data_IF_720489639242
#
_entry.id   IF_720489639242
#
_cell.length_a   1.000
_cell.length_b   1.000
_cell.length_c   1.000
_cell.angle_alpha   90.00
_cell.angle_beta   90.00
_cell.angle_gamma   90.00
#
_symmetry.space_group_name_H-M   'P 1'
#
loop_
_entity.id
_entity.type
_entity.pdbx_description
1 polymer ?
#
# COMPACT_ATOMS: atom_id res chain seq x y z
N UNK A 1 -34.64 -17.80 -17.48
CA UNK A 1 -34.46 -17.55 -16.34
C UNK A 1 -35.08 -16.08 -17.00
N UNK A 2 -34.40 -15.02 -17.53
CA UNK A 2 -34.18 -13.39 -17.96
C UNK A 2 -35.79 -12.69 -18.00
N UNK A 3 -36.40 -13.56 -18.66
CA UNK A 3 -38.25 -12.93 -18.93
C UNK A 3 -38.84 -12.84 -17.70
N UNK A 4 -39.02 -14.03 -17.43
CA UNK A 4 -40.03 -14.33 -16.49
C UNK A 4 -39.33 -14.30 -14.69
N UNK A 5 -38.28 -14.49 -14.61
CA UNK A 5 -37.49 -14.21 -13.54
C UNK A 5 -37.58 -15.69 -12.71
N UNK A 6 -37.26 -16.62 -13.12
CA UNK A 6 -37.57 -17.93 -12.94
C UNK A 6 -36.12 -18.86 -13.32
N UNK A 7 -35.83 -19.86 -12.63
CA UNK A 7 -34.77 -20.79 -12.81
C UNK A 7 -35.31 -22.33 -12.77
N UNK A 8 -35.74 -22.69 -13.92
CA UNK A 8 -36.55 -24.21 -13.84
C UNK A 8 -37.78 -23.76 -13.38
N UNK A 9 -37.70 -24.24 -11.84
CA UNK A 9 -39.77 -24.23 -11.66
C UNK A 9 -39.79 -23.26 -11.17
N UNK A 10 -38.43 -22.89 -10.25
CA UNK A 10 -38.83 -21.69 -9.17
C UNK A 10 -38.65 -20.19 -9.46
N UNK A 11 -39.42 -19.86 -9.15
CA UNK A 11 -39.35 -18.22 -9.12
C UNK A 11 -38.13 -17.38 -8.48
N UNK A 12 -37.19 -16.21 -8.70
CA UNK A 12 -36.38 -15.68 -7.95
C UNK A 12 -36.77 -14.55 -7.42
N UNK A 13 -36.73 -15.10 -5.89
CA UNK A 13 -36.69 -14.29 -4.97
C UNK A 13 -36.89 -12.69 -5.22
N UNK A 14 -37.53 -11.83 -4.21
CA UNK A 14 -37.52 -10.48 -4.26
C UNK A 14 -36.32 -10.16 -3.38
N UNK A 15 -35.38 -9.01 -4.31
CA UNK A 15 -34.66 -8.48 -3.90
C UNK A 15 -33.17 -9.23 -4.35
N UNK A 16 -33.10 -10.14 -5.46
CA UNK A 16 -32.48 -10.38 -5.83
C UNK A 16 -31.89 -9.74 -6.92
N UNK A 17 -30.42 -9.92 -7.30
CA UNK A 17 -29.49 -8.68 -8.72
C UNK A 17 -28.83 -10.49 -9.25
N UNK A 18 -29.11 -10.16 -10.74
CA UNK A 18 -28.37 -11.18 -11.93
C UNK A 18 -27.14 -10.20 -12.29
N UNK A 19 -25.90 -11.05 -12.30
CA UNK A 19 -24.60 -10.16 -12.47
C UNK A 19 -23.85 -11.20 -13.31
N UNK A 20 -23.83 -10.85 -15.02
CA UNK A 20 -22.82 -11.53 -15.35
C UNK A 20 -21.68 -10.70 -15.92
N UNK A 21 -20.20 -11.63 -15.95
CA UNK A 21 -18.93 -11.02 -16.49
C UNK A 21 -18.84 -12.11 -17.82
N UNK A 22 -17.95 -11.34 -18.99
CA UNK A 22 -17.90 -11.99 -19.75
C UNK A 22 -16.41 -11.44 -20.88
N UNK A 23 -15.68 -11.59 -22.10
CA UNK A 23 -14.90 -11.50 -22.25
C UNK A 23 -15.47 -11.32 -23.46
N UNK A 24 -15.29 -10.07 -24.71
CA UNK A 24 -15.99 -9.82 -25.95
C UNK A 24 -14.87 -11.14 -26.83
N UNK A 25 -15.64 -11.46 -28.08
CA UNK A 25 -15.53 -12.31 -28.78
C UNK A 25 -14.15 -12.92 -29.53
N UNK A 26 -13.04 -11.10 -29.53
CA UNK A 26 -11.81 -11.01 -29.49
C UNK A 26 -10.80 -11.65 -28.90
N UNK A 27 -10.94 -11.97 -27.79
CA UNK A 27 -10.55 -12.21 -26.93
C UNK A 27 -10.92 -13.90 -26.63
N UNK A 28 -11.45 -14.96 -27.49
CA UNK A 28 -11.68 -16.21 -26.55
C UNK A 28 -12.96 -16.71 -28.25
N UNK A 29 -12.33 -17.99 -28.89
CA UNK A 29 -12.46 -18.83 -29.79
C UNK A 29 -13.70 -19.70 -29.32
N UNK A 30 -14.04 -19.27 -28.24
CA UNK A 30 -15.23 -20.00 -28.07
C UNK A 30 -16.13 -19.01 -26.72
N UNK A 31 -16.48 -18.34 -27.72
CA UNK A 31 -17.33 -17.57 -27.27
C UNK A 31 -18.90 -17.65 -27.82
N UNK A 32 -19.69 -17.54 -26.95
CA UNK A 32 -21.20 -17.87 -27.18
C UNK A 32 -21.84 -16.55 -27.34
N UNK A 33 -22.45 -15.74 -28.05
CA UNK A 33 -23.15 -14.47 -28.36
C UNK A 33 -24.26 -14.89 -27.54
N UNK A 34 -24.79 -13.71 -26.52
CA UNK A 34 -26.03 -13.84 -26.68
C UNK A 34 -27.28 -13.28 -27.61
N UNK A 35 -28.30 -13.39 -27.66
CA UNK A 35 -28.62 -12.93 -28.99
C UNK A 35 -29.67 -11.72 -28.70
N UNK A 36 -29.97 -10.91 -29.75
CA UNK A 36 -30.60 -9.59 -29.19
C UNK A 36 -31.63 -9.30 -28.12
N UNK A 37 -32.67 -10.11 -28.25
CA UNK A 37 -33.54 -10.73 -27.32
C UNK A 37 -32.88 -10.41 -25.99
N UNK A 38 -32.07 -10.98 -25.72
CA UNK A 38 -31.38 -11.40 -24.32
C UNK A 38 -30.72 -10.02 -24.26
N UNK A 39 -30.23 -9.73 -24.91
CA UNK A 39 -29.19 -8.13 -24.76
C UNK A 39 -29.96 -7.35 -24.03
N UNK A 40 -31.65 -7.19 -24.53
CA UNK A 40 -31.99 -6.02 -24.25
C UNK A 40 -32.54 -6.23 -23.07
N UNK A 41 -32.34 -7.39 -22.49
CA UNK A 41 -32.85 -7.84 -20.54
C UNK A 41 -31.51 -7.53 -19.66
N UNK A 42 -30.60 -6.99 -20.41
CA UNK A 42 -29.17 -6.95 -19.50
C UNK A 42 -29.32 -5.42 -19.63
N UNK A 43 -28.47 -4.97 -18.63
CA UNK A 43 -27.75 -3.70 -18.45
C UNK A 43 -26.13 -3.71 -19.10
N UNK A 44 -25.67 -3.55 -19.88
CA UNK A 44 -24.37 -3.92 -20.16
C UNK A 44 -23.32 -2.67 -19.41
N UNK A 45 -22.55 -2.51 -18.83
CA UNK A 45 -21.51 -1.97 -18.93
C UNK A 45 -20.32 -2.62 -19.40
N UNK A 46 -19.77 -1.75 -20.25
CA UNK A 46 -18.24 -2.12 -21.27
C UNK A 46 -17.15 -1.67 -20.41
N UNK A 47 -16.00 -2.55 -20.07
CA UNK A 47 -15.21 -2.38 -19.04
C UNK A 47 -14.03 -2.22 -19.73
N UNK A 48 -13.07 -1.63 -20.42
CA UNK A 48 -12.06 -1.09 -20.71
C UNK A 48 -10.73 -1.12 -19.87
N UNK A 49 -9.41 -1.65 -20.21
CA UNK A 49 -8.24 -1.58 -19.45
C UNK A 49 -7.72 0.21 -19.53
N UNK A 50 -7.38 0.39 -18.49
CA UNK A 50 -7.28 2.09 -18.40
C UNK A 50 -5.92 1.82 -17.29
N UNK A 51 -4.65 2.22 -17.90
CA UNK A 51 -3.48 2.17 -17.00
C UNK A 51 -3.13 2.99 -15.65
N UNK A 52 -4.41 4.80 -16.12
CA UNK A 52 -4.35 5.38 -14.92
C UNK A 52 -5.26 4.87 -13.79
N UNK A 53 -6.26 4.53 -14.20
CA UNK A 53 -7.34 3.95 -13.40
C UNK A 53 -6.72 2.59 -12.44
N UNK A 54 -6.00 1.93 -12.98
CA UNK A 54 -4.86 0.75 -12.53
C UNK A 54 -4.05 1.32 -12.11
N UNK A 55 -3.16 2.40 -12.21
CA UNK A 55 -1.82 2.56 -11.40
C UNK A 55 -2.73 3.63 -9.77
N UNK A 56 -3.41 3.75 -9.87
CA UNK A 56 -4.24 3.85 -8.64
C UNK A 56 -4.08 2.98 -7.80
N UNK A 57 -4.67 2.03 -8.16
CA UNK A 57 -5.14 0.91 -7.24
C UNK A 57 -3.28 -0.08 -7.63
N UNK A 58 -2.66 0.27 -8.04
CA UNK A 58 -0.82 -0.02 -8.24
C UNK A 58 -0.72 0.86 -6.60
N UNK A 59 -0.50 1.75 -6.92
CA UNK A 59 -0.09 2.11 -5.52
C UNK A 59 -0.71 1.94 -4.51
N UNK A 60 -1.93 1.94 -4.25
CA UNK A 60 -2.68 1.08 -3.21
C UNK A 60 -2.10 -0.45 -2.87
N UNK A 61 -2.32 -1.14 -3.76
CA UNK A 61 -1.62 -2.79 -4.04
C UNK A 61 -0.17 -2.46 -3.63
N UNK A 62 0.59 -1.68 -3.70
CA UNK A 62 2.16 -1.65 -3.42
C UNK A 62 2.35 -2.56 -4.84
N UNK A 63 2.49 -2.35 -5.92
CA UNK A 63 2.80 -2.62 -7.20
C UNK A 63 4.64 -2.09 -7.18
N UNK A 64 5.03 -2.79 -7.46
CA UNK A 64 6.73 -2.21 -7.85
C UNK A 64 6.99 -1.35 -8.53
N UNK A 65 7.83 -0.38 -8.06
CA UNK A 65 7.90 0.88 -8.55
C UNK A 65 8.17 1.21 -9.73
N UNK A 66 9.43 -0.26 -10.44
CA UNK A 66 10.08 -0.30 -12.04
C UNK A 66 8.53 -0.33 -12.56
N UNK A 67 7.76 -1.10 -12.42
CA UNK A 67 6.85 -1.64 -13.11
C UNK A 67 6.00 0.08 -13.64
N UNK A 68 5.71 0.58 -12.15
CA UNK A 68 4.91 1.87 -12.59
C UNK A 68 5.76 3.06 -13.78
N UNK A 69 7.09 3.28 -13.27
CA UNK A 69 7.62 3.94 -13.55
C UNK A 69 7.82 3.54 -15.17
N UNK A 70 8.24 1.98 -15.95
CA UNK A 70 7.54 1.70 -16.91
C UNK A 70 6.72 2.13 -17.81
N UNK A 71 5.31 1.55 -17.26
CA UNK A 71 4.15 2.26 -17.70
C UNK A 71 3.87 3.23 -17.89
N UNK A 72 4.88 4.13 -17.05
CA UNK A 72 4.36 5.91 -17.05
C UNK A 72 4.81 6.31 -18.46
N UNK A 73 6.13 5.47 -18.74
CA UNK A 73 6.95 5.93 -20.19
C UNK A 73 6.78 4.90 -21.19
N UNK A 74 6.08 4.07 -21.13
CA UNK A 74 4.82 2.85 -22.10
C UNK A 74 3.97 2.83 -22.04
N UNK A 75 2.75 3.74 -21.51
CA UNK A 75 1.17 3.32 -21.29
C UNK A 75 0.97 2.51 -22.43
N UNK A 76 1.19 2.71 -23.58
CA UNK A 76 0.76 1.82 -24.70
C UNK A 76 1.23 -0.22 -24.37
N UNK A 77 1.86 -0.15 -23.31
CA UNK A 77 2.30 -1.44 -22.96
C UNK A 77 1.17 -2.34 -21.63
N UNK A 78 0.43 -1.31 -21.38
CA UNK A 78 -0.16 -1.72 -19.98
C UNK A 78 -1.08 -2.68 -20.54
N UNK A 79 -1.47 -3.08 -21.57
CA UNK A 79 -2.79 -4.08 -21.79
C UNK A 79 -2.22 -4.37 -23.36
N UNK A 80 -2.05 -5.76 -23.93
CA UNK A 80 -2.13 -6.07 -25.62
C UNK A 80 -2.82 -7.57 -24.82
N UNK A 81 -3.89 -8.16 -26.39
CA UNK A 81 -3.91 -8.96 -26.06
C UNK A 81 -4.49 -9.29 -27.78
N UNK A 82 -3.75 -10.25 -28.13
CA UNK A 82 -3.15 -10.36 -29.72
C UNK A 82 -3.74 -12.23 -29.93
N UNK A 83 -4.00 -12.71 -30.49
CA UNK A 83 -4.27 -13.80 -30.79
C UNK A 83 -4.44 -14.58 -32.29
N UNK A 84 -3.93 -13.44 -33.32
CA UNK A 84 -3.94 -13.85 -34.46
C UNK A 84 -3.10 -14.63 -34.99
N UNK A 85 -1.69 -14.72 -34.32
CA UNK A 85 -1.06 -15.75 -34.39
C UNK A 85 -1.03 -16.59 -33.56
N UNK A 86 -0.84 -18.27 -34.35
CA UNK A 86 -1.12 -19.54 -32.75
C UNK A 86 0.20 -20.00 -32.42
N UNK A 87 1.29 -19.50 -33.09
CA UNK A 87 2.59 -19.42 -32.78
C UNK A 87 3.15 -18.45 -31.51
N UNK A 88 2.47 -17.39 -31.44
CA UNK A 88 2.85 -16.44 -31.22
C UNK A 88 2.12 -15.28 -30.59
N UNK A 89 1.01 -16.15 -29.63
CA UNK A 89 0.15 -15.31 -28.58
C UNK A 89 0.84 -13.86 -27.99
N UNK A 90 0.27 -12.67 -28.03
CA UNK A 90 0.50 -11.72 -26.91
C UNK A 90 0.04 -11.31 -25.96
N UNK A 91 0.21 -11.59 -24.62
CA UNK A 91 -0.58 -11.98 -23.99
C UNK A 91 -0.06 -10.99 -22.95
N UNK A 92 -0.54 -9.49 -22.65
CA UNK A 92 -0.25 -8.67 -21.44
C UNK A 92 -1.52 -8.09 -20.63
N UNK A 93 -1.69 -8.27 -19.51
CA UNK A 93 -2.72 -7.64 -18.70
C UNK A 93 -2.32 -7.37 -17.64
N UNK A 94 -3.36 -6.33 -17.23
CA UNK A 94 -3.69 -5.85 -15.56
C UNK A 94 -2.76 -6.57 -14.59
N UNK A 95 -3.00 -7.97 -14.82
CA UNK A 95 -2.98 -9.02 -13.61
C UNK A 95 -1.60 -9.60 -13.66
N UNK A 96 -1.01 -9.43 -15.59
CA UNK A 96 0.07 -10.11 -14.82
C UNK A 96 1.08 -9.16 -14.45
N UNK A 97 0.75 -7.79 -14.78
CA UNK A 97 2.06 -6.46 -14.09
C UNK A 97 1.70 -7.09 -12.47
N UNK A 98 0.82 -7.12 -12.07
CA UNK A 98 0.87 -7.18 -10.68
C UNK A 98 1.42 -8.42 -9.87
N UNK A 99 0.79 -10.04 -11.11
CA UNK A 99 2.01 -11.08 -10.47
C UNK A 99 3.05 -11.07 -10.38
N UNK A 100 3.70 -10.15 -11.75
CA UNK A 100 4.72 -9.79 -12.02
C UNK A 100 5.33 -9.07 -10.86
N UNK A 101 5.05 -8.51 -10.33
CA UNK A 101 5.11 -7.32 -9.18
C UNK A 101 5.73 -8.12 -7.64
N UNK A 102 4.45 -8.71 -7.48
CA UNK A 102 4.87 -9.83 -6.19
C UNK A 102 6.03 -10.58 -6.50
N UNK A 103 6.55 -11.34 -7.70
CA UNK A 103 7.73 -12.23 -8.09
C UNK A 103 8.78 -11.18 -8.03
N UNK A 104 8.90 -10.46 -8.48
CA UNK A 104 9.91 -9.40 -8.21
C UNK A 104 10.40 -9.00 -6.63
N UNK A 105 9.36 -8.50 -6.17
CA UNK A 105 9.34 -7.94 -4.87
C UNK A 105 9.91 -9.39 -4.07
N UNK A 106 9.50 -10.64 -4.12
CA UNK A 106 9.68 -11.93 -3.67
C UNK A 106 11.22 -12.03 -4.04
N UNK A 107 11.87 -11.97 -4.89
CA UNK A 107 13.14 -12.10 -5.59
C UNK A 107 14.18 -11.29 -4.72
N UNK A 108 13.97 -9.95 -5.04
CA UNK A 108 14.40 -8.59 -4.51
C UNK A 108 14.42 -9.27 -2.68
N UNK A 109 13.73 -9.56 -2.20
CA UNK A 109 13.82 -9.87 -1.01
C UNK A 109 14.32 -10.94 -0.51
N UNK A 110 14.68 -12.03 -1.25
CA UNK A 110 16.21 -13.18 -1.22
C UNK A 110 17.02 -13.46 -1.92
N UNK A 111 17.12 -12.22 -2.59
CA UNK A 111 18.79 -11.66 -2.88
C UNK A 111 18.94 -12.44 -4.75
N UNK A 112 17.96 -12.81 -4.97
CA UNK A 112 18.09 -13.99 -6.12
C UNK A 112 17.92 -12.86 -7.33
N UNK A 113 18.17 -13.01 -8.59
CA UNK A 113 18.02 -12.31 -9.94
C UNK A 113 16.92 -12.38 -10.58
N UNK A 114 16.12 -11.33 -10.74
CA UNK A 114 15.01 -10.94 -11.56
C UNK A 114 15.64 -11.26 -12.97
N UNK A 115 15.28 -12.59 -13.70
CA UNK A 115 15.72 -12.77 -15.46
C UNK A 115 14.95 -12.02 -16.31
N UNK A 116 15.07 -12.20 -17.42
CA UNK A 116 14.12 -11.77 -18.57
C UNK A 116 13.45 -12.93 -18.72
N UNK A 117 13.94 -14.79 -18.15
CA UNK A 117 12.77 -15.53 -18.12
C UNK A 117 11.74 -15.61 -17.38
N UNK A 118 12.07 -14.89 -16.44
CA UNK A 118 11.01 -14.77 -15.22
C UNK A 118 10.04 -13.72 -15.75
N UNK A 119 10.47 -12.80 -16.17
CA UNK A 119 9.33 -11.93 -16.60
C UNK A 119 8.62 -12.43 -17.64
N UNK A 120 9.22 -12.82 -18.56
CA UNK A 120 8.33 -13.67 -20.41
C UNK A 120 7.80 -14.81 -19.40
N UNK A 121 7.36 -15.05 -17.96
CA UNK A 121 6.92 -15.73 -17.64
C UNK A 121 5.15 -15.33 -17.56
N UNK A 122 5.27 -14.41 -17.09
CA UNK A 122 4.00 -13.19 -17.23
C UNK A 122 3.78 -12.35 -18.11
N UNK A 123 4.44 -11.54 -18.65
CA UNK A 123 4.70 -10.82 -19.91
C UNK A 123 5.19 -11.64 -21.09
N UNK A 124 3.64 -12.49 -21.57
CA UNK A 124 4.08 -13.02 -22.46
C UNK A 124 4.16 -12.41 -24.22
N UNK A 125 4.53 -11.48 -24.59
CA UNK A 125 4.93 -10.35 -25.21
C UNK A 125 6.59 -10.44 -25.78
N UNK A 126 6.93 -10.86 -26.70
CA UNK A 126 8.53 -10.82 -26.74
C UNK A 126 9.50 -9.66 -27.31
N UNK A 127 8.21 -8.51 -27.38
CA UNK A 127 8.89 -7.04 -27.37
C UNK A 127 8.92 -6.62 -26.29
N UNK A 128 8.09 -6.44 -25.20
CA UNK A 128 7.27 -5.68 -24.25
C UNK A 128 8.40 -6.38 -23.62
N UNK A 129 8.53 -8.07 -22.77
CA UNK A 129 9.73 -8.69 -21.90
C UNK A 129 10.94 -7.87 -21.29
N UNK A 130 11.46 -8.12 -23.26
CA UNK A 130 12.90 -7.66 -23.04
C UNK A 130 13.40 -6.33 -22.44
N UNK A 131 12.33 -5.00 -22.92
CA UNK A 131 12.04 -3.44 -23.09
C UNK A 131 12.15 -3.51 -21.66
N UNK A 132 10.91 -4.14 -20.98
CA UNK A 132 11.02 -3.79 -19.46
C UNK A 132 12.55 -4.28 -18.59
N UNK A 133 12.66 -5.68 -19.37
CA UNK A 133 13.88 -6.38 -18.21
C UNK A 133 15.01 -5.29 -18.53
N UNK A 134 15.44 -5.07 -19.63
CA UNK A 134 16.55 -3.47 -19.66
C UNK A 134 15.54 -2.55 -18.93
N UNK A 135 14.89 -2.02 -18.94
CA UNK A 135 14.62 -0.95 -18.05
C UNK A 135 14.44 -1.14 -16.04
N UNK A 136 14.34 -2.41 -15.74
CA UNK A 136 14.31 -2.32 -14.68
C UNK A 136 15.54 -2.93 -14.36
N UNK A 137 16.50 -3.46 -15.45
CA UNK A 137 18.13 -3.46 -14.57
C UNK A 137 18.89 -1.77 -14.91
N UNK A 138 17.99 -0.93 -15.76
CA UNK A 138 18.60 0.55 -15.29
C UNK A 138 18.19 0.98 -14.17
N UNK A 139 16.79 0.81 -13.92
CA UNK A 139 16.18 1.02 -12.63
C UNK A 139 16.90 0.91 -11.34
N UNK A 140 17.74 -0.18 -11.42
CA UNK A 140 18.37 -0.70 -10.14
C UNK A 140 19.66 0.06 -10.43
N UNK A 141 20.16 0.25 -11.24
CA UNK A 141 21.46 0.82 -11.36
C UNK A 141 20.88 1.93 -11.05
N UNK A 142 20.34 2.65 -10.81
CA UNK A 142 20.19 4.22 -10.89
C UNK A 142 19.40 3.97 -9.33
N UNK A 143 18.89 3.66 -9.08
CA UNK A 143 18.95 2.98 -7.40
C UNK A 143 19.89 2.85 -6.63
N UNK A 144 21.25 2.17 -6.93
CA UNK A 144 22.82 2.20 -6.04
C UNK A 144 23.53 3.83 -6.72
N UNK A 145 22.76 4.44 -7.58
CA UNK A 145 24.01 5.24 -7.97
C UNK A 145 23.44 6.53 -7.41
N UNK A 146 22.12 6.97 -7.09
CA UNK A 146 21.44 7.88 -6.10
C UNK A 146 21.67 8.45 -4.74
N UNK A 147 21.22 6.55 -4.30
CA UNK A 147 20.88 5.90 -3.20
C UNK A 147 19.78 7.44 -2.47
N UNK A 148 18.51 6.55 -2.66
CA UNK A 148 17.14 7.22 -2.65
C UNK A 148 16.93 7.35 -0.68
N UNK A 149 17.48 6.66 -0.07
CA UNK A 149 17.34 6.66 1.17
C UNK A 149 18.39 7.75 1.67
N UNK A 150 19.60 7.70 1.13
CA UNK A 150 20.47 9.05 1.57
C UNK A 150 19.87 10.41 1.31
N UNK A 151 19.00 9.99 0.03
CA UNK A 151 18.43 11.86 -0.28
C UNK A 151 17.16 12.16 0.29
N UNK A 152 16.49 11.42 0.94
CA UNK A 152 15.55 11.42 1.87
C UNK A 152 15.67 10.97 2.98
N UNK A 153 17.11 10.91 3.82
CA UNK A 153 17.44 11.18 5.23
C UNK A 153 18.06 12.49 4.92
N UNK A 154 18.34 13.23 3.78
CA UNK A 154 18.70 14.83 3.70
C UNK A 154 20.32 15.15 3.38
N UNK A 155 21.04 13.67 2.89
CA UNK A 155 22.25 13.69 2.49
C UNK A 155 22.64 14.13 1.22
N UNK A 156 22.00 15.40 0.65
CA UNK A 156 21.68 15.48 -0.62
C UNK A 156 23.25 16.72 -1.05
N UNK A 157 23.72 15.43 -2.21
CA UNK A 157 24.67 16.32 -2.80
C UNK A 157 24.73 16.81 -4.05
N UNK A 158 26.06 17.83 -3.96
CA UNK A 158 25.62 18.45 -5.03
C UNK A 158 25.81 17.75 -6.96
N UNK A 159 26.44 16.66 -6.52
CA UNK A 159 27.00 15.56 -7.54
C UNK A 159 25.30 14.73 -8.19
N UNK A 160 24.87 14.21 -7.00
CA UNK A 160 23.53 13.57 -7.09
C UNK A 160 22.64 14.75 -8.21
N UNK A 161 22.59 16.14 -7.38
CA UNK A 161 21.52 17.42 -8.08
C UNK A 161 22.19 17.32 -9.46
N UNK A 162 23.50 17.66 -9.97
CA UNK A 162 23.90 17.75 -11.09
C UNK A 162 23.46 16.92 -12.38
N UNK A 163 23.98 15.40 -11.71
CA UNK A 163 23.45 14.38 -12.35
C UNK A 163 22.23 14.11 -13.02
N UNK A 164 20.92 14.38 -12.01
CA UNK A 164 19.67 14.31 -12.08
C UNK A 164 19.31 15.59 -12.46
N UNK A 165 19.90 16.99 -12.64
CA UNK A 165 19.71 17.98 -13.83
C UNK A 165 19.93 18.01 -15.30
N UNK A 166 20.76 17.01 -15.14
CA UNK A 166 21.50 16.70 -17.10
C UNK A 166 20.99 15.35 -17.56
N UNK A 167 19.43 14.45 -16.56
CA UNK A 167 19.47 13.69 -16.93
C UNK A 167 18.23 13.34 -17.81
N UNK A 168 18.17 12.51 -18.66
CA UNK A 168 17.43 12.33 -19.68
C UNK A 168 15.87 12.38 -19.07
N UNK A 169 15.04 11.76 -20.07
CA UNK A 169 13.36 12.00 -19.37
C UNK A 169 13.13 10.89 -18.83
N UNK A 170 13.59 9.50 -19.27
CA UNK A 170 13.94 8.09 -18.48
C UNK A 170 14.21 8.15 -17.54
N UNK A 171 15.31 7.88 -17.10
CA UNK A 171 16.35 8.84 -15.92
C UNK A 171 15.85 9.69 -15.09
N UNK A 172 14.80 10.73 -15.38
CA UNK A 172 14.25 11.58 -14.33
C UNK A 172 12.87 10.97 -14.27
N UNK A 173 12.30 10.30 -14.79
CA UNK A 173 10.81 9.33 -14.26
C UNK A 173 11.34 8.23 -13.18
N UNK A 174 12.39 7.47 -13.38
CA UNK A 174 12.71 6.45 -12.73
C UNK A 174 12.93 6.79 -11.71
N UNK A 175 14.26 8.06 -11.67
CA UNK A 175 14.72 8.42 -10.41
C UNK A 175 13.24 9.09 -9.53
N UNK A 176 12.27 9.86 -10.02
CA UNK A 176 10.99 10.49 -9.46
C UNK A 176 10.06 9.18 -9.03
N UNK A 177 10.13 8.05 -9.37
CA UNK A 177 9.24 7.07 -9.16
C UNK A 177 10.23 6.20 -7.84
N UNK A 178 11.85 6.14 -7.97
CA UNK A 178 12.60 5.71 -6.48
C UNK A 178 12.39 6.33 -6.10
N UNK A 179 12.20 7.91 -5.78
CA UNK A 179 12.19 8.21 -4.42
C UNK A 179 10.43 8.56 -3.85
N UNK A 180 9.47 8.38 -4.90
CA UNK A 180 8.00 8.34 -4.59
C UNK A 180 7.75 7.09 -3.57
N UNK A 181 8.39 5.79 -4.54
CA UNK A 181 8.70 4.70 -3.47
C UNK A 181 8.52 4.52 -2.13
N UNK A 182 10.31 5.48 -1.71
CA UNK A 182 10.78 5.72 -0.40
C UNK A 182 9.89 6.28 0.40
N UNK A 183 9.24 7.55 0.01
CA UNK A 183 8.70 8.76 0.92
C UNK A 183 6.83 7.63 1.18
N UNK A 184 6.52 6.48 -0.50
CA UNK A 184 5.18 6.58 -0.27
C UNK A 184 5.67 4.86 1.08
N UNK A 185 6.50 4.01 1.27
CA UNK A 185 6.51 3.01 1.94
C UNK A 185 6.60 3.80 3.52
N UNK A 186 7.60 4.83 3.83
CA UNK A 186 7.95 5.51 5.28
C UNK A 186 6.16 5.88 5.75
N UNK A 187 5.68 6.79 4.60
CA UNK A 187 3.75 7.44 4.74
C UNK A 187 2.80 6.13 5.12
N UNK A 188 3.04 4.86 4.63
CA UNK A 188 1.97 4.02 4.99
C UNK A 188 2.24 3.53 5.62
N UNK A 189 3.34 3.31 6.34
CA UNK A 189 4.08 2.62 7.56
C UNK A 189 3.23 3.42 8.76
N UNK A 190 3.57 5.10 8.82
CA UNK A 190 3.31 5.56 9.44
C UNK A 190 1.75 5.56 9.56
N UNK A 191 0.92 5.64 8.76
CA UNK A 191 -0.61 5.58 8.50
C UNK A 191 -0.96 3.75 9.64
N UNK A 192 -0.10 3.05 9.08
CA UNK A 192 -0.55 1.49 9.88
C UNK A 192 -0.25 1.51 11.05
N UNK A 193 0.92 2.62 11.30
CA UNK A 193 0.97 2.05 13.42
C UNK A 193 -0.12 3.56 13.77
N UNK A 194 -0.29 4.47 13.40
CA UNK A 194 -1.35 5.14 13.67
C UNK A 194 -2.52 4.09 14.36
N UNK A 195 -2.91 3.12 13.01
CA UNK A 195 -4.08 2.62 12.97
C UNK A 195 -3.93 1.51 13.91
N UNK A 196 -2.98 1.00 13.89
CA UNK A 196 -2.36 -0.05 14.76
C UNK A 196 -3.10 0.46 16.65
N UNK A 197 -1.54 1.82 16.77
CA UNK A 197 -1.88 2.29 17.96
C UNK A 197 -3.22 2.74 18.55
N UNK A 198 -4.17 3.05 17.63
CA UNK A 198 -5.64 3.25 17.82
C UNK A 198 -6.72 1.91 18.13
N UNK A 199 -6.00 0.90 17.95
CA UNK A 199 -6.74 -0.39 17.74
C UNK A 199 -6.47 -1.22 18.95
N UNK A 200 -4.98 -1.30 19.49
CA UNK A 200 -4.30 -1.28 20.86
C UNK A 200 -4.65 -0.80 22.12
N UNK A 201 -4.64 0.49 21.93
CA UNK A 201 -5.09 1.19 22.80
C UNK A 201 -6.06 0.80 24.08
N UNK A 202 -7.38 0.78 23.35
CA UNK A 202 -8.44 0.65 24.40
C UNK A 202 -8.38 -1.19 24.72
N UNK A 203 -7.58 -1.86 24.44
CA UNK A 203 -7.12 -2.93 24.73
C UNK A 203 -6.51 -3.16 25.86
N UNK A 204 -5.46 -2.35 25.78
CA UNK A 204 -4.64 -1.92 26.62
C UNK A 204 -5.27 -0.82 27.98
N UNK A 205 -6.27 -0.15 27.49
CA UNK A 205 -6.87 0.47 29.06
C UNK A 205 -7.88 -1.06 29.92
N UNK A 206 -8.56 -1.88 28.83
CA UNK A 206 -9.25 -2.43 29.53
C UNK A 206 -8.44 -3.97 30.45
N UNK A 207 -6.93 -4.23 29.89
CA UNK A 207 -6.19 -4.70 30.29
C UNK A 207 -5.79 -4.07 31.73
N UNK A 208 -5.51 -2.59 31.42
CA UNK A 208 -5.09 -1.83 33.44
C UNK A 208 -6.14 -1.71 33.95
N UNK A 209 -7.55 -1.71 33.60
CA UNK A 209 -8.76 -1.50 34.37
C UNK A 209 -8.77 -2.89 35.45
N UNK A 210 -9.07 -4.19 34.58
CA UNK A 210 -9.03 -5.50 35.36
C UNK A 210 -7.61 -5.49 35.87
N UNK A 211 -6.64 -5.26 35.95
CA UNK A 211 -5.46 -5.49 36.81
C UNK A 211 -5.96 -5.07 38.32
N UNK A 212 -6.28 -3.89 37.89
CA UNK A 212 -6.63 -2.93 39.21
C UNK A 212 -7.82 -3.31 40.22
N UNK A 213 -8.90 -4.49 39.50
CA UNK A 213 -9.93 -5.04 39.96
C UNK A 213 -9.30 -6.50 40.25
N UNK A 214 -7.70 -6.50 40.19
CA UNK A 214 -6.89 -7.66 41.29
C UNK A 214 -7.55 -8.88 39.87
N UNK A 215 -7.33 -8.79 38.54
CA UNK A 215 -7.66 -10.21 37.82
C UNK A 215 -6.17 -10.25 37.48
N UNK A 216 -5.64 -11.42 37.35
CA UNK A 216 -4.24 -11.94 36.45
C UNK A 216 -3.87 -11.30 34.76
N UNK A 217 -3.18 -10.83 35.18
CA UNK A 217 -2.80 -9.66 34.05
C UNK A 217 -2.94 -10.95 32.50
N UNK A 218 -1.90 -11.98 32.89
CA UNK A 218 -1.63 -13.20 32.02
C UNK A 218 -3.07 -13.52 31.61
N UNK A 219 -4.04 -13.63 31.99
CA UNK A 219 -5.44 -14.02 31.32
C UNK A 219 -6.07 -13.09 30.89
N UNK A 220 -6.05 -11.68 31.48
CA UNK A 220 -6.82 -10.68 30.33
C UNK A 220 -6.12 -10.27 29.21
N UNK A 221 -4.67 -10.69 29.29
CA UNK A 221 -3.95 -10.54 27.60
C UNK A 221 -4.39 -11.43 27.00
N UNK A 222 -4.44 -12.87 27.67
CA UNK A 222 -4.93 -14.24 26.95
C UNK A 222 -6.06 -13.51 26.21
N UNK A 223 -7.02 -13.08 26.77
CA UNK A 223 -8.66 -13.38 25.91
C UNK A 223 -8.56 -12.28 25.60
N UNK A 224 -7.54 -11.25 25.05
CA UNK A 224 -7.62 -10.47 24.14
C UNK A 224 -6.77 -10.90 23.02
N UNK A 225 -5.50 -11.54 23.08
CA UNK A 225 -5.34 -12.37 22.27
C UNK A 225 -6.17 -13.42 21.10
N UNK A 226 -7.12 -14.47 22.20
CA UNK A 226 -7.70 -15.48 21.76
C UNK A 226 -8.98 -14.64 21.12
N UNK A 227 -9.62 -13.41 21.68
CA UNK A 227 -10.61 -12.08 20.40
C UNK A 227 -10.25 -12.38 19.19
N UNK A 228 -8.83 -11.53 19.37
CA UNK A 228 -8.32 -10.65 18.55
C UNK A 228 -8.24 -11.63 17.04
N UNK A 229 -7.47 -12.66 17.60
CA UNK A 229 -7.56 -14.15 16.87
C UNK A 229 -8.39 -14.14 16.17
N UNK A 230 -9.87 -14.94 16.94
CA UNK A 230 -11.00 -15.40 16.22
C UNK A 230 -11.49 -14.40 15.43
N UNK A 231 -11.38 -13.38 15.84
CA UNK A 231 -12.17 -12.05 14.72
C UNK A 231 -11.44 -12.07 13.58
N UNK A 232 -10.02 -12.29 13.71
CA UNK A 232 -9.44 -12.14 12.36
C UNK A 232 -9.51 -13.44 11.37
N UNK A 233 -10.07 -14.46 12.34
CA UNK A 233 -9.90 -15.68 11.42
C UNK A 233 -11.52 -16.01 10.85
N UNK A 234 -11.97 -15.05 11.34
CA UNK A 234 -13.73 -15.04 11.01
C UNK A 234 -13.34 -13.99 9.39
N UNK A 235 -12.79 -13.11 9.68
CA UNK A 235 -12.88 -11.81 8.65
C UNK A 235 -11.98 -12.61 7.47
N UNK A 236 -10.93 -13.25 7.69
CA UNK A 236 -10.21 -13.82 6.73
C UNK A 236 -11.36 -15.22 5.85
N UNK A 237 -11.77 -15.91 6.46
CA UNK A 237 -12.88 -17.00 6.36
C UNK A 237 -13.90 -15.94 4.95
N UNK A 238 -14.17 -15.19 5.90
CA UNK A 238 -15.31 -14.43 5.10
C UNK A 238 -15.05 -13.31 3.80
N UNK A 239 -13.64 -13.15 3.93
CA UNK A 239 -12.79 -12.50 2.93
C UNK A 239 -13.17 -10.97 2.68
N UNK A 240 -13.38 -10.37 3.98
CA UNK A 240 -13.72 -8.72 4.32
C UNK A 240 -12.77 -8.32 4.64
N UNK A 241 -11.76 -9.01 4.76
CA UNK A 241 -10.32 -8.10 5.49
C UNK A 241 -9.42 -7.50 4.27
N UNK A 242 -8.86 -6.50 3.95
CA UNK A 242 -7.64 -6.09 3.66
C UNK A 242 -6.15 -6.15 3.70
N UNK A 243 -4.82 -6.60 3.16
CA UNK A 243 -4.21 -6.87 3.43
C UNK A 243 -3.29 -6.08 4.74
N UNK A 244 -3.62 -4.98 4.49
CA UNK A 244 -3.08 -3.78 5.07
C UNK A 244 -4.08 -4.06 6.89
N UNK A 245 -5.00 -4.32 6.51
CA UNK A 245 -5.82 -4.31 7.90
C UNK A 245 -5.63 -5.77 8.20
N UNK A 246 -4.96 -6.98 7.73
CA UNK A 246 -4.31 -8.15 8.13
C UNK A 246 -3.17 -8.19 9.39
N UNK A 247 -2.26 -7.23 7.98
CA UNK A 247 -0.92 -7.09 8.92
C UNK A 247 -1.24 -6.47 10.47
N UNK A 248 -2.15 -4.79 10.24
CA UNK A 248 -2.35 -4.37 11.51
C UNK A 248 -2.94 -5.55 12.68
N UNK A 249 -4.04 -6.87 12.70
CA UNK A 249 -3.92 -7.39 13.11
C UNK A 249 -3.39 -8.45 13.77
N UNK A 250 -2.66 -8.61 12.80
CA UNK A 250 -0.72 -9.41 13.50
C UNK A 250 0.14 -8.45 14.11
N UNK A 251 0.39 -7.11 14.16
CA UNK A 251 0.80 -6.25 14.70
C UNK A 251 0.44 -6.33 16.22
N UNK A 252 -0.88 -6.44 16.45
CA UNK A 252 -1.68 -5.95 17.65
C UNK A 252 -1.39 -7.13 18.54
N UNK A 253 -1.82 -8.24 17.88
CA UNK A 253 -1.06 -9.92 18.44
C UNK A 253 0.37 -9.86 18.97
N UNK A 254 1.13 -9.61 18.21
CA UNK A 254 2.63 -9.45 18.37
C UNK A 254 2.49 -9.07 19.57
N UNK A 255 2.42 -7.58 19.76
CA UNK A 255 2.34 -6.68 20.74
C UNK A 255 2.20 -6.91 22.10
N UNK A 256 0.57 -7.67 21.70
CA UNK A 256 0.02 -8.63 23.12
C UNK A 256 0.75 -9.77 23.85
N UNK A 257 1.07 -10.53 22.53
CA UNK A 257 1.99 -11.41 23.45
C UNK A 257 3.13 -11.52 23.96
N UNK A 258 4.09 -10.27 23.59
CA UNK A 258 5.24 -9.68 23.71
C UNK A 258 4.97 -9.13 25.48
N UNK A 259 3.84 -8.74 25.24
CA UNK A 259 3.62 -7.68 26.72
C UNK A 259 3.04 -8.69 27.93
N UNK A 260 2.20 -9.94 27.55
CA UNK A 260 2.21 -11.19 28.48
C UNK A 260 3.32 -11.77 28.74
N UNK A 261 4.28 -11.80 27.62
CA UNK A 261 5.62 -12.63 28.41
C UNK A 261 6.22 -11.94 29.29
N UNK A 262 6.28 -10.42 28.56
CA UNK A 262 6.98 -9.42 29.98
C UNK A 262 6.45 -9.67 31.53
N UNK A 263 5.05 -9.30 31.29
CA UNK A 263 4.10 -9.00 32.57
C UNK A 263 4.61 -10.50 33.19
N UNK A 264 4.39 -11.76 32.37
CA UNK A 264 4.82 -13.09 33.07
C UNK A 264 6.18 -13.25 34.00
N UNK A 265 7.13 -13.02 33.11
CA UNK A 265 8.31 -13.26 33.50
C UNK A 265 9.09 -11.82 34.34
N UNK A 266 9.08 -10.64 33.92
CA UNK A 266 9.52 -9.78 34.30
C UNK A 266 8.55 -9.24 35.89
N UNK A 267 7.17 -9.16 35.21
CA UNK A 267 5.97 -8.80 36.51
C UNK A 267 5.45 -9.61 37.36
N UNK A 268 5.72 -11.14 37.02
CA UNK A 268 5.40 -12.10 37.94
C UNK A 268 3.67 -11.79 37.87
N UNK A 269 3.18 -11.67 37.01
CA UNK A 269 2.11 -11.01 37.05
C UNK A 269 1.15 -10.08 38.62
N UNK A 270 3.08 -9.32 39.17
CA UNK A 270 2.49 -8.38 40.34
C UNK A 270 1.64 -6.99 39.57
N UNK A 271 0.36 -6.52 40.16
CA UNK A 271 -0.34 -5.44 39.65
C UNK A 271 0.35 -4.69 39.03
N UNK A 272 1.53 -4.10 40.30
CA UNK A 272 2.05 -2.90 40.10
C UNK A 272 3.47 -2.53 38.95
N UNK A 273 3.78 -3.72 38.93
CA UNK A 273 5.02 -3.80 37.96
C UNK A 273 4.25 -4.56 36.67
N UNK A 274 3.19 -5.17 36.39
CA UNK A 274 2.56 -4.76 35.36
C UNK A 274 2.10 -3.69 34.40
N UNK A 275 1.19 -2.83 35.39
CA UNK A 275 0.90 -1.63 34.91
C UNK A 275 1.94 -0.94 34.35
N UNK A 276 3.62 -0.59 35.58
CA UNK A 276 4.42 -0.33 34.83
C UNK A 276 5.19 -0.61 33.36
N UNK A 277 4.88 -2.25 33.24
CA UNK A 277 5.11 -3.00 32.29
C UNK A 277 4.43 -2.02 30.83
N UNK A 278 3.31 -2.05 30.88
CA UNK A 278 2.32 -1.96 29.80
C UNK A 278 2.00 -0.60 29.49
N UNK A 279 2.50 0.65 30.30
CA UNK A 279 2.84 2.09 30.41
C UNK A 279 3.36 2.45 29.51
N UNK A 280 5.41 2.09 30.15
CA UNK A 280 6.34 1.73 29.25
C UNK A 280 6.27 1.58 27.87
N UNK A 281 5.33 -0.19 27.76
CA UNK A 281 5.27 -0.39 26.17
C UNK A 281 4.92 0.54 25.28
N UNK A 282 3.59 1.11 25.85
CA UNK A 282 2.70 2.33 25.28
C UNK A 282 3.30 3.53 24.44
N UNK A 283 4.04 3.77 26.27
CA UNK A 283 4.88 4.80 25.62
C UNK A 283 5.96 4.51 24.65
N UNK A 284 6.83 3.94 24.72
CA UNK A 284 8.10 3.42 23.52
C UNK A 284 6.65 2.93 22.11
N UNK A 285 5.79 2.95 22.11
CA UNK A 285 5.25 2.37 20.53
C UNK A 285 4.88 4.13 20.46
N UNK A 286 4.32 5.13 20.96
CA UNK A 286 3.88 6.22 20.85
C UNK A 286 5.29 6.78 20.38
N UNK A 287 6.26 6.75 20.96
CA UNK A 287 7.35 7.55 20.48
C UNK A 287 8.09 6.98 19.31
N UNK A 288 8.29 5.66 18.96
CA UNK A 288 8.21 5.15 17.70
C UNK A 288 7.73 5.74 16.48
N UNK A 289 6.16 5.68 16.54
CA UNK A 289 5.15 6.40 15.77
C UNK A 289 5.54 7.91 15.60
N UNK A 290 6.18 8.61 16.49
CA UNK A 290 6.29 10.09 16.70
C UNK A 290 7.89 9.89 15.85
N UNK A 291 8.96 9.13 15.85
CA UNK A 291 10.11 8.97 15.69
C UNK A 291 9.95 8.47 13.45
N UNK A 292 9.14 7.78 13.47
CA UNK A 292 8.49 7.39 11.72
C UNK A 292 7.65 8.24 11.15
N UNK A 293 6.88 9.15 11.39
CA UNK A 293 5.94 10.05 11.24
C UNK A 293 7.32 11.19 11.07
N UNK A 294 8.30 11.60 11.99
CA UNK A 294 9.07 12.93 11.61
C UNK A 294 10.00 12.44 10.53
N UNK A 295 10.42 10.70 10.32
CA UNK A 295 11.33 10.89 9.21
C UNK A 295 10.26 11.19 8.16
N UNK A 296 9.39 10.49 7.89
CA UNK A 296 8.25 10.40 6.95
C UNK A 296 8.23 12.07 6.14
N UNK A 297 7.86 12.62 7.37
CA UNK A 297 7.76 13.80 6.58
C UNK A 297 9.19 15.11 6.20
N UNK A 298 10.68 14.06 7.24
CA UNK A 298 11.77 14.94 6.61
C UNK A 298 11.94 14.60 5.48
N UNK A 299 11.81 13.04 4.94
CA UNK A 299 11.76 12.53 4.05
C UNK A 299 11.14 13.09 2.67
N UNK A 300 9.94 13.45 2.84
CA UNK A 300 8.76 13.90 1.81
C UNK A 300 9.62 15.95 1.48
N UNK A 301 9.93 16.41 2.67
CA UNK A 301 10.68 17.81 2.31
C UNK A 301 11.79 17.38 1.60
N UNK A 302 13.06 16.39 1.94
CA UNK A 302 14.14 16.41 1.23
C UNK A 302 14.21 15.87 -0.42
N UNK A 303 12.61 15.25 -0.23
CA UNK A 303 12.81 15.04 -1.38
C UNK A 303 12.08 15.70 -2.32
N UNK A 304 11.43 17.00 -1.88
CA UNK A 304 10.94 18.52 -2.57
C UNK A 304 12.07 18.91 -2.87
N UNK A 305 12.91 19.48 -1.77
CA UNK A 305 14.52 20.29 -1.57
C UNK A 305 15.52 19.52 -2.91
N UNK A 306 15.65 18.35 -3.27
CA UNK A 306 16.33 17.63 -4.37
C UNK A 306 15.29 18.50 -5.48
N UNK A 307 14.36 17.60 -5.89
CA UNK A 307 14.12 17.61 -6.87
C UNK A 307 13.58 19.17 -7.64
N UNK A 308 13.66 20.03 -6.51
CA UNK A 308 13.66 21.49 -7.21
C UNK A 308 14.87 22.31 -7.23
N UNK A 309 15.52 21.39 -6.41
CA UNK A 309 17.46 21.80 -6.65
C UNK A 309 17.73 21.44 -8.34
N UNK A 310 17.48 20.00 -8.71
CA UNK A 310 17.96 19.27 -9.59
C UNK A 310 17.16 20.08 -10.89
N UNK A 311 15.51 20.03 -10.83
CA UNK A 311 14.86 20.29 -12.19
C UNK A 311 14.14 21.85 -12.52
N UNK A 312 13.92 22.18 -10.74
CA UNK A 312 13.28 23.41 -10.59
C UNK A 312 11.85 23.14 -10.03
N UNK A 313 11.24 23.84 -9.93
CA UNK A 313 10.18 24.04 -9.30
C UNK A 313 8.95 23.85 -10.39
N UNK A 314 9.08 25.09 -11.62
CA UNK A 314 7.81 25.08 -12.74
C UNK A 314 8.00 24.01 -13.59
N UNK A 315 9.15 22.82 -13.36
CA UNK A 315 9.46 21.77 -14.20
C UNK A 315 8.50 21.26 -14.34
N UNK A 316 8.42 20.68 -15.52
CA UNK A 316 7.72 19.08 -16.05
C UNK A 316 7.67 17.96 -15.34
N UNK A 317 9.13 17.86 -14.63
CA UNK A 317 9.17 16.47 -13.63
C UNK A 317 8.32 16.87 -12.56
N UNK A 318 8.91 18.18 -12.18
CA UNK A 318 7.96 19.06 -10.83
C UNK A 318 6.68 18.57 -10.91
N UNK A 319 6.07 18.99 -11.85
CA UNK A 319 4.73 18.43 -11.97
C UNK A 319 3.91 17.31 -11.48
N UNK A 320 4.71 16.31 -12.52
CA UNK A 320 4.56 14.90 -12.45
C UNK A 320 4.73 14.31 -10.89
N UNK A 321 5.75 15.10 -10.38
CA UNK A 321 5.82 14.30 -9.22
C UNK A 321 4.31 15.08 -8.06
N UNK A 322 3.80 16.38 -8.12
CA UNK A 322 2.97 16.75 -7.74
C UNK A 322 1.85 16.03 -8.24
N UNK A 323 1.44 15.61 -9.32
CA UNK A 323 0.54 14.56 -10.35
C UNK A 323 0.49 13.22 -9.58
N UNK A 324 1.65 12.23 -9.38
CA UNK A 324 1.63 11.35 -8.48
C UNK A 324 1.53 11.09 -7.07
N UNK A 325 2.15 12.05 -6.61
CA UNK A 325 1.87 12.58 -4.85
C UNK A 325 0.06 12.48 -4.79
N UNK A 326 -0.51 12.89 -6.07
CA UNK A 326 -2.22 13.06 -5.46
C UNK A 326 -2.91 12.06 -5.84
N UNK A 327 -2.60 11.26 -7.08
CA UNK A 327 -3.13 9.87 -7.21
C UNK A 327 -2.46 8.63 -6.75
N UNK A 328 -1.20 9.04 -5.78
CA UNK A 328 -1.44 8.00 -4.86
C UNK A 328 -2.07 8.32 -3.48
N UNK A 329 -2.40 7.30 -2.69
CA UNK A 329 -3.89 7.38 -1.78
C UNK A 329 -2.82 7.44 -0.34
N UNK A 330 -1.94 6.82 -0.37
CA UNK A 330 -0.99 6.65 0.87
C UNK A 330 0.19 7.91 1.24
N UNK A 331 0.53 8.31 -0.03
CA UNK A 331 0.99 10.02 -0.20
C UNK A 331 -0.35 11.57 0.33
N UNK A 332 -1.19 11.11 -0.36
CA UNK A 332 -2.38 12.30 -0.43
C UNK A 332 -3.28 11.67 1.36
N UNK A 333 -3.49 10.60 1.63
CA UNK A 333 -4.00 10.32 2.96
C UNK A 333 -2.81 11.21 4.22
N UNK A 334 -1.66 11.10 3.83
CA UNK A 334 -0.77 11.47 4.86
C UNK A 334 -0.74 12.70 4.88
N UNK A 335 -0.27 13.49 3.56
CA UNK A 335 0.06 14.98 3.43
C UNK A 335 -1.58 15.98 4.16
N UNK A 336 -2.92 14.94 3.54
CA UNK A 336 -4.23 15.42 4.23
C UNK A 336 -4.37 15.47 6.09
N UNK A 337 -3.73 14.78 6.56
CA UNK A 337 -3.17 15.05 7.83
C UNK A 337 -2.02 15.44 8.66
N UNK A 338 -1.04 15.12 7.70
CA UNK A 338 0.14 15.97 8.58
C UNK A 338 0.91 17.53 8.07
N UNK A 339 0.30 17.42 6.73
CA UNK A 339 0.64 18.68 5.74
C UNK A 339 1.84 18.49 5.29
N UNK A 340 2.63 19.28 4.35
CA UNK A 340 3.38 19.53 3.71
C UNK A 340 3.92 21.02 3.04
N UNK A 341 4.43 21.67 3.73
CA UNK A 341 4.24 23.27 2.84
C UNK A 341 4.68 23.49 1.40
N UNK A 342 5.60 22.87 1.27
CA UNK A 342 6.11 22.85 0.01
C UNK A 342 4.95 22.11 -0.60
N UNK A 343 4.39 21.27 -0.82
CA UNK A 343 3.20 20.41 -1.73
C UNK A 343 2.15 21.74 -1.95
N UNK A 344 1.72 22.52 -0.71
CA UNK A 344 0.39 23.26 -0.90
C UNK A 344 0.93 24.33 -1.66
N UNK A 345 2.14 24.69 -1.27
CA UNK A 345 2.83 26.33 -1.91
C UNK A 345 2.74 25.53 -3.67
N UNK A 346 3.56 24.28 -4.08
CA UNK A 346 3.70 24.03 -5.26
C UNK A 346 2.62 24.00 -5.88
N UNK A 347 0.97 23.56 -5.46
CA UNK A 347 -0.06 23.15 -6.27
C UNK A 347 -0.90 24.79 -6.01
N UNK A 348 -0.41 25.46 -5.35
CA UNK A 348 -0.78 27.21 -5.30
C UNK A 348 -2.09 26.86 -4.38
N UNK A 349 -2.62 26.12 -3.14
CA UNK A 349 -2.97 26.10 -2.43
C UNK A 349 -2.89 26.24 -0.81
N UNK A 350 -3.77 27.34 0.06
CA UNK A 350 -3.55 27.24 1.34
C UNK A 350 -3.20 25.68 2.09
N UNK A 351 -1.73 25.72 3.27
CA UNK A 351 -1.30 24.76 4.23
C UNK A 351 -3.07 24.24 4.62
N UNK A 352 -2.91 23.12 5.22
CA UNK A 352 -3.99 22.45 5.50
C UNK A 352 -3.42 22.60 7.27
N UNK A 353 -3.98 22.37 8.07
CA UNK A 353 -4.09 22.48 9.47
C UNK A 353 -3.83 20.53 9.83
N UNK A 354 -2.43 20.57 10.40
CA UNK A 354 -2.39 19.17 10.38
C UNK A 354 -3.34 18.84 11.71
N UNK A 355 -4.09 17.33 11.51
CA UNK A 355 -5.28 16.56 12.45
C UNK A 355 -4.72 15.96 13.15
N UNK A 356 -3.13 15.42 13.25
CA UNK A 356 -2.53 14.54 14.07
C UNK A 356 -2.38 14.26 15.14
N UNK A 357 -2.55 15.71 16.09
CA UNK A 357 -1.99 16.11 17.49
C UNK A 357 -2.73 14.85 18.38
N UNK A 358 -4.11 14.79 18.42
CA UNK A 358 -4.61 13.83 18.87
C UNK A 358 -4.69 12.67 19.19
N UNK A 359 -3.71 11.77 18.18
CA UNK A 359 -3.43 10.41 18.57
C UNK A 359 -2.12 10.82 19.56
N UNK A 360 -1.04 11.88 19.62
CA UNK A 360 -0.05 11.69 20.79
C UNK A 360 -0.33 11.96 22.06
N UNK A 361 -1.17 12.34 21.83
CA UNK A 361 -2.16 12.96 23.47
C UNK A 361 -2.85 12.01 24.03
N UNK A 362 -2.63 10.65 23.62
CA UNK A 362 -3.44 9.23 24.23
C UNK A 362 -2.36 8.90 25.38
N UNK A 363 -2.54 8.27 26.48
CA UNK A 363 -1.73 7.83 27.54
C UNK A 363 -2.65 6.89 28.84
N UNK A 364 -2.12 5.76 28.92
CA UNK A 364 -2.73 5.12 29.87
C UNK A 364 -2.18 5.61 31.33
N UNK A 365 -2.10 6.45 31.42
CA UNK A 365 -2.08 7.33 33.09
C UNK A 365 -3.39 7.60 33.18
N UNK A 366 -4.54 8.09 32.94
CA UNK A 366 -5.87 8.14 33.56
C UNK A 366 -6.54 6.66 33.94
N UNK A 367 -6.44 5.89 33.27
CA UNK A 367 -6.80 4.30 33.74
C UNK A 367 -6.68 4.02 35.31
N UNK A 368 -5.92 4.96 36.13
CA UNK A 368 -5.46 4.65 37.41
C UNK A 368 -5.85 5.35 38.36
N UNK A 369 -7.07 5.39 38.62
CA UNK A 369 -7.33 5.98 39.72
C UNK A 369 -6.92 5.30 40.93
N UNK A 370 -5.60 6.10 41.80
CA UNK A 370 -4.71 5.11 42.37
C UNK A 370 -5.76 6.19 43.78
N UNK A 371 -6.55 5.45 44.53
CA UNK A 371 -7.11 5.59 45.46
C UNK A 371 -6.28 4.42 46.71
#
# INVERSE_FOLDING_TARGET
FLQYKIFGLHQIPPGWVIVTAGNPPQFNKSVNEFDIVTWDRFKKVECEADFLCWKEYGYYGGVHPAIIAYLELHPGHYYEIDATDRHNYKIITARAWEDLSEMIQLYEIDGMAVTLELIGQYLQDHDIAPMFYEFYCKFNELREIYDPDSILDGNITQEAVDRAGNADTEEAIALLNLLMDGVTYTMRTTIQMEKMIRQIHPKLEDILIKINEGLSCRQIIAEHIMTTRKNLDMAVKARIISPSNKKIQHWIIHNLEAYMDKCTNEGRDNKQRCTIIIQNAFTNLLNGAKNVTSQSMTGLKNMFIFMEAAYGADSPVMRKLLEELTINCHTMDFIKKYGSDEFYRLIGKPAVEPTYNDMYELNLEDCLKFE
#
